data_IF_863025843130
#
_entry.id   IF_863025843130
#
_cell.length_a   1.000
_cell.length_b   1.000
_cell.length_c   1.000
_cell.angle_alpha   90.00
_cell.angle_beta   90.00
_cell.angle_gamma   90.00
#
_symmetry.space_group_name_H-M   'P 1'
#
loop_
_entity.id
_entity.type
_entity.pdbx_description
1 polymer ?
#
# COMPACT_ATOMS: atom_id res chain seq x y z
N UNK A 1 21.55 2.01 5.41
CA UNK A 1 20.05 2.54 5.81
C UNK A 1 19.55 0.93 6.83
N UNK A 2 19.04 1.95 7.51
CA UNK A 2 19.16 1.43 8.90
C UNK A 2 18.76 0.04 9.33
N UNK A 3 17.91 -0.51 10.62
CA UNK A 3 16.81 -2.09 10.52
C UNK A 3 16.03 -1.90 9.92
N UNK A 4 15.27 -0.56 11.06
CA UNK A 4 13.98 0.00 11.02
C UNK A 4 12.97 0.49 10.05
N UNK A 5 14.14 0.50 8.53
CA UNK A 5 13.47 0.90 7.17
C UNK A 5 13.56 -0.28 6.77
N UNK A 6 14.84 -1.64 6.80
CA UNK A 6 14.48 -2.63 6.25
C UNK A 6 13.46 -3.25 6.27
N UNK A 7 13.18 -3.45 7.84
CA UNK A 7 11.86 -4.03 8.08
C UNK A 7 10.74 -3.71 7.96
N UNK A 8 10.72 -2.09 7.43
CA UNK A 8 9.78 -1.47 7.50
C UNK A 8 8.75 -2.26 5.63
N UNK A 9 10.16 -2.05 4.82
CA UNK A 9 10.04 -2.29 3.44
C UNK A 9 9.49 -3.90 3.00
N UNK A 10 10.04 -4.65 3.94
CA UNK A 10 10.38 -5.92 3.58
C UNK A 10 8.49 -6.36 4.55
N UNK A 11 8.38 -5.78 5.42
CA UNK A 11 7.03 -6.33 5.81
C UNK A 11 5.65 -5.25 5.03
N UNK A 12 5.92 -4.57 4.69
CA UNK A 12 4.71 -3.69 3.80
C UNK A 12 4.62 -3.30 3.03
N UNK A 13 5.82 -3.73 2.18
CA UNK A 13 5.68 -3.52 0.53
C UNK A 13 6.24 -5.08 -0.17
N UNK A 14 6.22 -6.26 0.68
CA UNK A 14 6.72 -7.58 0.10
C UNK A 14 5.88 -7.58 -1.18
N UNK A 15 4.90 -7.15 -1.75
CA UNK A 15 4.64 -7.32 -3.30
C UNK A 15 5.57 -6.67 -4.33
N UNK A 16 6.71 -5.92 -3.72
CA UNK A 16 7.30 -5.73 -4.83
C UNK A 16 8.81 -6.55 -4.74
N UNK A 17 8.46 -7.84 -3.47
CA UNK A 17 9.60 -8.78 -3.87
C UNK A 17 9.61 -9.41 -5.37
N UNK A 18 10.47 -10.18 -5.75
CA UNK A 18 10.36 -11.34 -6.87
C UNK A 18 9.48 -12.30 -6.31
N UNK A 19 9.37 -13.41 -6.91
CA UNK A 19 8.89 -14.14 -6.44
C UNK A 19 10.16 -15.27 -5.29
N UNK A 20 11.34 -15.37 -5.92
CA UNK A 20 12.33 -16.26 -5.96
C UNK A 20 12.53 -15.51 -3.99
N UNK A 21 12.87 -13.91 -4.01
CA UNK A 21 12.69 -13.22 -2.77
C UNK A 21 11.85 -13.81 -1.67
N UNK A 22 10.38 -14.37 -2.32
CA UNK A 22 8.69 -14.01 -1.45
C UNK A 22 9.32 -15.66 -1.04
N UNK A 23 9.62 -16.43 -1.57
CA UNK A 23 10.20 -17.83 -1.36
C UNK A 23 11.27 -17.60 -0.79
N UNK A 24 12.17 -17.35 -0.63
CA UNK A 24 13.75 -17.40 0.59
C UNK A 24 13.46 -16.88 1.97
N UNK A 25 12.21 -15.45 1.88
CA UNK A 25 11.45 -15.26 2.93
C UNK A 25 10.71 -16.03 3.89
N UNK A 26 10.09 -16.68 2.77
CA UNK A 26 9.55 -17.33 3.80
C UNK A 26 10.05 -19.25 4.19
N UNK A 27 10.84 -19.14 3.27
CA UNK A 27 12.18 -20.65 3.94
C UNK A 27 12.40 -20.54 5.07
N UNK A 28 13.36 -19.12 5.68
CA UNK A 28 13.91 -19.03 6.61
C UNK A 28 12.76 -18.78 7.68
N UNK A 29 11.76 -18.09 7.26
CA UNK A 29 11.03 -18.07 8.72
C UNK A 29 10.50 -19.00 9.14
N UNK A 30 9.60 -20.48 8.01
CA UNK A 30 8.85 -21.37 8.52
C UNK A 30 10.40 -22.25 8.63
N UNK A 31 11.73 -22.21 8.13
CA UNK A 31 12.57 -22.99 9.01
C UNK A 31 12.99 -22.85 10.47
N UNK A 32 12.87 -21.74 10.62
CA UNK A 32 12.48 -21.47 12.09
C UNK A 32 11.56 -21.61 13.05
N UNK A 33 10.33 -21.37 12.79
CA UNK A 33 8.70 -21.64 13.42
C UNK A 33 8.81 -23.37 13.44
N UNK A 34 9.76 -24.44 12.74
CA UNK A 34 9.63 -25.57 12.63
C UNK A 34 10.78 -26.20 13.30
N UNK A 35 11.73 -25.45 13.99
CA UNK A 35 12.98 -25.87 14.21
C UNK A 35 13.08 -27.26 15.66
N UNK A 36 11.68 -26.69 16.00
CA UNK A 36 11.71 -28.08 16.73
C UNK A 36 10.41 -28.72 16.64
N UNK A 37 10.02 -29.08 15.16
CA UNK A 37 8.95 -30.38 15.05
C UNK A 37 9.27 -30.69 13.91
N UNK A 38 9.74 -31.91 13.52
CA UNK A 38 10.12 -32.30 12.28
C UNK A 38 8.78 -32.52 11.74
N UNK A 39 7.37 -32.79 12.63
CA UNK A 39 6.15 -33.26 11.58
C UNK A 39 5.48 -31.77 10.93
N UNK A 40 5.92 -30.58 11.84
CA UNK A 40 5.44 -29.17 11.47
C UNK A 40 5.96 -28.91 9.77
N UNK A 41 7.73 -29.28 10.33
CA UNK A 41 8.81 -28.56 9.15
C UNK A 41 8.32 -29.70 7.59
N UNK A 42 7.45 -31.07 8.07
CA UNK A 42 7.17 -31.52 6.57
C UNK A 42 5.95 -30.83 6.45
N UNK A 43 5.29 -30.73 6.91
CA UNK A 43 3.95 -30.19 5.96
C UNK A 43 4.53 -28.69 6.07
N UNK A 44 5.56 -27.80 5.98
CA UNK A 44 5.71 -26.88 5.92
C UNK A 44 6.70 -26.67 4.56
N UNK A 45 7.35 -28.04 4.16
CA UNK A 45 7.94 -28.55 2.87
C UNK A 45 7.10 -28.91 1.65
N UNK A 46 6.34 -29.82 2.46
CA UNK A 46 5.21 -30.22 1.45
C UNK A 46 4.51 -29.27 0.85
N UNK A 47 3.67 -28.02 1.56
CA UNK A 47 2.97 -26.52 1.55
C UNK A 47 4.14 -25.74 0.16
N UNK A 48 5.12 -26.28 0.19
CA UNK A 48 6.25 -25.67 -0.80
C UNK A 48 6.75 -24.37 -0.18
N UNK A 49 6.23 -23.62 1.52
CA UNK A 49 6.80 -22.79 2.35
C UNK A 49 8.39 -22.81 2.67
N UNK A 50 9.07 -24.21 2.96
CA UNK A 50 10.28 -24.59 3.00
C UNK A 50 10.87 -25.04 1.73
N UNK A 51 11.28 -24.23 0.88
CA UNK A 51 11.79 -24.44 -0.56
C UNK A 51 13.83 -24.66 -0.67
N UNK A 52 13.86 -26.16 -0.98
CA UNK A 52 15.15 -26.08 -1.18
C UNK A 52 16.05 -25.73 -2.46
N UNK A 53 15.02 -25.43 -3.24
CA UNK A 53 15.81 -25.08 -4.79
C UNK A 53 16.75 -24.03 -4.95
N UNK A 54 17.66 -24.54 -5.75
CA UNK A 54 19.13 -24.01 -5.84
C UNK A 54 18.99 -22.71 -5.84
N UNK A 55 18.30 -21.96 -6.18
CA UNK A 55 18.26 -20.16 -6.49
C UNK A 55 17.88 -19.38 -5.15
N UNK A 56 16.98 -20.31 -4.24
CA UNK A 56 16.45 -19.64 -2.61
C UNK A 56 17.10 -20.00 -2.08
N UNK A 57 17.94 -21.33 -2.44
CA UNK A 57 19.28 -21.10 -1.05
C UNK A 57 20.49 -20.51 -1.32
N UNK A 58 20.97 -19.60 -2.92
CA UNK A 58 21.55 -18.62 -3.07
C UNK A 58 21.16 -17.37 -2.33
N UNK A 59 20.16 -17.08 -2.75
CA UNK A 59 19.80 -15.92 -2.11
C UNK A 59 20.06 -15.98 -0.61
N UNK A 60 20.29 -16.82 0.13
CA UNK A 60 20.72 -16.68 1.64
C UNK A 60 21.95 -17.31 1.70
N UNK A 61 22.68 -17.24 0.82
CA UNK A 61 23.91 -18.21 1.11
C UNK A 61 24.91 -17.03 2.20
N UNK A 62 24.59 -15.79 1.67
CA UNK A 62 25.61 -14.55 2.73
C UNK A 62 25.01 -14.39 3.73
N UNK A 63 23.46 -15.15 4.27
CA UNK A 63 23.17 -14.96 5.54
C UNK A 63 21.80 -14.29 5.89
N UNK A 64 20.49 -14.01 6.20
CA UNK A 64 19.37 -13.63 6.53
C UNK A 64 19.23 -12.03 6.37
N UNK A 65 20.16 -11.89 7.25
CA UNK A 65 20.69 -10.05 7.05
C UNK A 65 20.97 -9.50 5.44
N UNK A 66 21.76 -10.22 5.01
CA UNK A 66 22.30 -9.49 3.93
C UNK A 66 21.48 -9.94 2.97
N UNK A 67 20.55 -10.90 2.99
CA UNK A 67 19.56 -11.17 2.40
C UNK A 67 18.08 -9.70 1.63
N UNK A 68 17.82 -9.78 3.54
CA UNK A 68 16.89 -8.99 3.52
C UNK A 68 17.34 -7.08 3.04
N UNK A 69 19.18 -6.76 3.33
CA UNK A 69 19.47 -5.72 2.51
C UNK A 69 19.79 -5.78 0.98
N UNK A 70 19.81 -6.75 1.03
CA UNK A 70 20.12 -6.71 -0.63
C UNK A 70 18.59 -7.10 -1.74
N UNK A 71 17.75 -7.36 -0.82
CA UNK A 71 16.27 -7.20 -1.77
C UNK A 71 16.19 -5.71 -1.41
N UNK A 72 15.45 -4.90 -0.10
CA UNK A 72 15.62 -3.76 0.11
C UNK A 72 16.21 -2.66 -0.92
N UNK A 73 17.64 -2.87 -0.85
CA UNK A 73 18.37 -2.29 -1.89
C UNK A 73 18.21 -2.14 -3.40
N UNK A 74 17.47 -3.55 -3.75
CA UNK A 74 16.93 -4.02 -5.38
C UNK A 74 15.85 -3.05 -5.58
N UNK A 75 14.44 -3.39 -4.35
CA UNK A 75 13.45 -2.84 -4.71
C UNK A 75 13.44 -0.98 -4.75
N UNK A 76 14.51 -0.62 -4.30
CA UNK A 76 14.76 0.79 -4.01
C UNK A 76 15.24 1.05 -4.85
N UNK A 77 16.02 0.92 -6.09
CA UNK A 77 16.51 0.66 -6.96
C UNK A 77 15.71 1.04 -8.29
N UNK A 78 14.75 -0.26 -8.28
CA UNK A 78 14.31 -0.53 -9.41
C UNK A 78 12.74 0.14 -9.39
N UNK A 79 12.03 0.48 -8.12
CA UNK A 79 10.75 0.98 -7.92
C UNK A 79 10.58 1.74 -6.25
N UNK A 80 11.39 2.87 -6.51
CA UNK A 80 11.21 3.40 -5.57
C UNK A 80 10.24 4.08 -5.33
N UNK A 81 9.59 4.53 -6.41
CA UNK A 81 8.52 5.75 -6.52
C UNK A 81 7.11 4.42 -6.13
N UNK A 82 7.19 3.17 -5.71
CA UNK A 82 6.19 2.34 -5.11
C UNK A 82 6.83 2.50 -4.01
N UNK A 83 7.25 3.20 -2.98
CA UNK A 83 7.72 2.68 -1.38
C UNK A 83 7.48 4.11 -1.20
N UNK A 84 6.77 3.97 0.17
CA UNK A 84 6.58 5.30 0.79
C UNK A 84 6.52 5.43 2.65
N UNK A 85 7.12 6.16 3.12
CA UNK A 85 7.04 6.27 4.11
C UNK A 85 6.66 7.13 5.56
N UNK A 86 5.77 6.71 6.10
CA UNK A 86 4.68 7.18 6.65
C UNK A 86 5.63 7.82 8.49
N UNK A 87 6.30 9.03 7.85
CA UNK A 87 6.68 9.79 9.09
C UNK A 87 6.14 10.68 10.08
N UNK A 88 6.08 11.11 11.34
CA UNK A 88 5.27 11.31 12.40
C UNK A 88 5.28 12.66 12.02
N UNK A 89 4.50 13.55 12.03
CA UNK A 89 4.39 15.57 11.45
C UNK A 89 5.31 15.75 12.35
N UNK A 90 5.29 15.38 13.61
CA UNK A 90 5.71 15.78 14.85
C UNK A 90 7.34 15.87 15.18
N UNK A 91 7.81 14.61 15.05
CA UNK A 91 9.12 14.19 15.36
C UNK A 91 9.99 13.71 14.09
N UNK A 92 9.53 13.39 13.05
CA UNK A 92 9.86 13.00 11.67
C UNK A 92 10.77 11.54 11.85
N UNK A 93 10.06 10.55 13.35
CA UNK A 93 10.27 9.05 13.08
C UNK A 93 9.86 8.49 12.26
N UNK A 94 9.97 7.39 11.60
CA UNK A 94 9.24 6.28 10.93
C UNK A 94 8.16 5.56 11.60
N UNK A 95 6.71 5.94 11.21
CA UNK A 95 5.94 5.10 12.15
C UNK A 95 5.40 3.62 12.24
N UNK A 96 5.06 3.47 12.83
CA UNK A 96 4.95 1.82 12.93
C UNK A 96 4.03 1.02 11.92
N UNK A 97 3.72 2.10 11.11
CA UNK A 97 2.77 1.08 9.65
C UNK A 97 2.58 2.18 9.07
N UNK A 98 2.26 2.24 7.41
CA UNK A 98 2.19 2.76 6.67
C UNK A 98 0.55 3.57 6.70
N UNK A 99 -0.35 2.89 7.44
CA UNK A 99 -1.82 3.47 8.02
C UNK A 99 -1.55 4.40 9.55
N UNK A 100 -0.89 4.06 10.15
CA UNK A 100 -0.48 4.42 11.62
C UNK A 100 -0.85 6.16 11.69
N UNK A 101 -1.76 6.73 12.73
CA UNK A 101 -1.88 7.83 12.78
C UNK A 101 -1.59 8.52 14.62
N UNK A 102 -0.89 7.73 14.98
CA UNK A 102 -0.39 7.68 16.23
C UNK A 102 1.56 7.57 16.41
N UNK A 103 2.33 8.24 16.51
CA UNK A 103 3.35 8.35 16.84
C UNK A 103 3.45 6.83 17.98
N UNK A 104 4.47 6.38 17.76
CA UNK A 104 4.86 5.43 18.64
C UNK A 104 5.99 5.78 19.73
N UNK A 105 6.89 7.15 19.05
CA UNK A 105 7.99 7.58 19.66
C UNK A 105 7.73 8.67 20.31
N UNK A 106 6.39 9.86 20.14
CA UNK A 106 6.28 11.10 20.17
C UNK A 106 4.93 11.01 21.31
N UNK A 107 4.39 10.15 21.11
CA UNK A 107 2.56 10.04 20.96
C UNK A 107 1.71 10.78 20.50
N UNK A 108 2.33 11.61 19.38
CA UNK A 108 1.91 12.60 18.92
C UNK A 108 0.38 11.91 17.79
N UNK A 109 -0.88 12.25 18.03
CA UNK A 109 -1.73 11.95 17.08
C UNK A 109 -1.82 12.86 15.81
N UNK A 110 -2.11 12.51 14.87
CA UNK A 110 -2.32 13.31 13.92
C UNK A 110 -3.84 12.69 13.00
N UNK A 111 -4.69 12.07 13.58
CA UNK A 111 -5.78 11.97 13.19
C UNK A 111 -7.07 13.11 12.72
N UNK A 112 -6.70 14.37 13.45
CA UNK A 112 -7.43 15.37 12.90
C UNK A 112 -7.19 15.88 11.75
N UNK A 113 -6.33 15.24 10.93
CA UNK A 113 -5.81 15.79 9.49
C UNK A 113 -6.56 14.86 8.35
N UNK A 114 -7.19 13.95 9.08
CA UNK A 114 -8.11 13.20 8.78
C UNK A 114 -9.37 13.75 8.61
N UNK A 115 -10.22 14.06 7.04
CA UNK A 115 -11.25 15.11 7.46
C UNK A 115 -12.55 14.26 6.80
N UNK A 116 -12.06 13.14 6.26
CA UNK A 116 -13.35 12.47 5.51
C UNK A 116 -12.75 11.19 4.76
N UNK A 117 -13.65 10.20 4.79
CA UNK A 117 -13.33 8.89 4.42
C UNK A 117 -13.94 8.67 3.33
N UNK A 118 -13.02 7.92 2.18
CA UNK A 118 -14.34 8.27 0.48
C UNK A 118 -14.46 6.49 0.17
N UNK A 119 -15.03 6.25 0.24
CA UNK A 119 -15.55 5.11 -0.75
C UNK A 119 -15.63 4.49 -2.24
N UNK A 120 -14.18 4.05 -2.72
CA UNK A 120 -14.24 4.32 -4.13
C UNK A 120 -15.00 3.28 -4.71
N UNK A 121 -15.42 3.34 -6.01
CA UNK A 121 -16.43 2.39 -6.24
C UNK A 121 -16.11 2.50 -7.88
N UNK A 122 -15.27 3.34 -8.57
CA UNK A 122 -15.21 2.84 -9.95
C UNK A 122 -14.03 4.26 -10.54
N UNK A 123 -13.30 4.15 -11.50
CA UNK A 123 -12.43 5.21 -11.65
C UNK A 123 -12.28 5.06 -13.21
N UNK A 124 -12.37 6.80 -13.75
CA UNK A 124 -11.84 6.96 -15.53
C UNK A 124 -11.84 8.53 -15.75
N UNK A 125 -11.59 8.45 -16.75
CA UNK A 125 -11.27 9.84 -17.76
C UNK A 125 -11.86 10.05 -18.45
N UNK A 126 -12.97 11.18 -18.78
CA UNK A 126 -13.04 11.90 -19.71
C UNK A 126 -12.81 12.38 -20.36
N UNK A 127 -12.45 12.63 -21.84
CA UNK A 127 -11.55 13.55 -22.90
C UNK A 127 -11.42 15.07 -22.43
N UNK A 128 -10.63 15.31 -22.42
CA UNK A 128 -9.90 16.70 -21.75
C UNK A 128 -10.59 17.21 -20.73
N UNK A 129 -10.90 16.69 -20.13
CA UNK A 129 -11.70 16.44 -18.47
C UNK A 129 -10.30 15.98 -17.94
N UNK A 130 -10.46 16.13 -16.21
CA UNK A 130 -9.87 15.40 -15.10
C UNK A 130 -9.85 13.81 -15.01
N UNK A 131 -9.27 12.72 -14.36
CA UNK A 131 -9.63 12.05 -13.83
C UNK A 131 -10.17 12.08 -12.68
N UNK A 132 -11.32 11.16 -12.74
CA UNK A 132 -12.38 10.97 -11.38
C UNK A 132 -12.66 9.53 -10.60
N UNK A 133 -12.19 9.58 -9.81
CA UNK A 133 -12.68 8.94 -8.79
C UNK A 133 -14.15 8.82 -8.28
N UNK A 134 -14.94 7.86 -8.78
CA UNK A 134 -16.38 7.85 -8.53
C UNK A 134 -16.67 6.96 -7.11
N UNK A 135 -17.25 7.02 -6.31
CA UNK A 135 -17.35 6.82 -4.95
C UNK A 135 -18.50 7.39 -4.15
N UNK A 136 -18.94 6.76 -2.71
CA UNK A 136 -19.41 7.62 -1.67
C UNK A 136 -18.53 7.72 -0.62
N UNK A 137 -19.20 9.12 0.28
CA UNK A 137 -19.01 9.82 1.64
C UNK A 137 -18.82 8.92 2.43
N UNK A 138 -17.95 8.48 3.15
CA UNK A 138 -18.56 7.05 4.08
C UNK A 138 -18.89 7.85 5.20
N UNK A 139 -17.65 8.82 5.40
CA UNK A 139 -17.49 9.48 6.66
C UNK A 139 -17.28 11.36 6.44
N UNK A 140 -17.85 11.99 7.52
CA UNK A 140 -17.27 13.65 6.99
C UNK A 140 -17.47 14.65 6.26
N UNK A 141 -16.61 15.03 5.69
CA UNK A 141 -16.88 16.37 4.58
C UNK A 141 -15.57 16.53 3.73
N UNK A 142 -16.20 16.86 2.60
CA UNK A 142 -15.03 16.38 1.31
C UNK A 142 -15.38 18.35 0.67
N UNK A 143 -14.02 18.63 0.16
CA UNK A 143 -14.05 20.06 0.12
C UNK A 143 -12.68 20.27 -0.95
N UNK A 144 -12.99 20.57 -1.94
CA UNK A 144 -12.04 21.11 -3.01
C UNK A 144 -10.81 22.16 -2.22
N UNK A 145 -9.80 21.23 -2.82
CA UNK A 145 -8.43 21.34 -2.17
C UNK A 145 -7.98 20.44 -1.22
N UNK A 146 -8.49 19.81 -0.81
CA UNK A 146 -8.35 18.58 -0.11
C UNK A 146 -7.27 17.40 -0.96
N UNK A 147 -6.88 16.80 -0.18
CA UNK A 147 -5.74 15.37 -0.35
C UNK A 147 -6.43 14.12 -0.61
N UNK A 148 -6.80 13.65 -1.44
CA UNK A 148 -6.84 12.02 -1.08
C UNK A 148 -6.22 11.04 -0.87
N UNK A 149 -5.69 10.26 -0.04
CA UNK A 149 -4.58 9.03 0.31
C UNK A 149 -4.37 7.74 -0.51
N UNK A 150 -3.98 7.92 -1.46
CA UNK A 150 -4.06 6.72 -2.39
C UNK A 150 -3.08 5.34 -2.23
N UNK A 151 -2.19 5.80 -0.88
CA UNK A 151 -0.81 4.96 -0.51
C UNK A 151 -1.27 3.87 -0.01
N UNK A 152 -2.02 3.58 0.50
CA UNK A 152 -3.08 2.27 0.68
C UNK A 152 -3.04 1.22 -0.29
N UNK A 153 -3.62 2.19 -1.63
CA UNK A 153 -4.02 1.12 -2.84
C UNK A 153 -2.32 0.86 -3.27
N UNK A 154 -1.40 1.23 -2.64
CA UNK A 154 -0.09 0.87 -3.73
C UNK A 154 0.65 2.16 -4.17
N UNK A 155 -0.30 3.24 -4.37
CA UNK A 155 -0.09 4.17 -5.46
C UNK A 155 0.36 5.10 -4.52
N UNK A 156 1.91 5.31 -4.43
CA UNK A 156 2.93 6.52 -3.43
C UNK A 156 2.52 8.12 -3.70
N UNK A 157 1.20 8.55 -3.50
CA UNK A 157 0.57 9.86 -4.30
C UNK A 157 -1.03 10.24 -3.21
N UNK A 158 -1.05 11.51 -3.00
CA UNK A 158 -1.89 12.03 -2.19
C UNK A 158 -2.43 12.99 -3.46
N UNK A 159 -3.42 13.42 -4.49
CA UNK A 159 -3.46 14.09 -5.61
C UNK A 159 -4.26 15.12 -4.49
N UNK A 160 -4.80 16.02 -5.17
CA UNK A 160 -5.35 17.19 -4.48
C UNK A 160 -6.77 17.30 -5.48
N UNK A 161 -8.16 16.67 -4.55
CA UNK A 161 -9.38 17.09 -5.34
C UNK A 161 -9.56 18.43 -5.68
N UNK A 162 -9.59 18.67 -7.12
CA UNK A 162 -9.32 19.94 -7.81
C UNK A 162 -11.63 20.09 -8.01
N UNK A 163 -12.40 19.39 -7.89
CA UNK A 163 -13.57 19.72 -8.66
C UNK A 163 -14.16 18.29 -7.99
N UNK A 164 -15.39 18.58 -7.52
CA UNK A 164 -16.40 17.70 -6.82
C UNK A 164 -17.51 17.55 -7.63
N UNK A 165 -18.10 16.30 -8.42
CA UNK A 165 -19.22 16.45 -9.19
C UNK A 165 -20.34 15.70 -8.56
N UNK A 166 -21.45 15.20 -8.46
CA UNK A 166 -22.31 14.49 -8.61
C UNK A 166 -22.26 13.54 -10.00
N UNK A 167 -22.10 12.08 -9.68
CA UNK A 167 -22.07 10.82 -10.41
C UNK A 167 -23.67 10.36 -10.06
N UNK A 168 -24.55 10.20 -10.91
CA UNK A 168 -25.75 9.22 -10.48
C UNK A 168 -25.23 8.04 -11.39
N UNK A 169 -25.05 6.58 -10.33
CA UNK A 169 -24.83 5.52 -11.22
C UNK A 169 -25.87 4.55 -11.13
N UNK A 170 -26.12 3.78 -11.60
CA UNK A 170 -27.35 3.07 -11.94
C UNK A 170 -26.98 1.14 -11.72
N UNK A 171 -27.03 0.58 -10.88
CA UNK A 171 -27.17 -1.08 -10.88
C UNK A 171 -28.37 -1.92 -10.44
N UNK A 172 -28.66 -2.64 -11.56
CA UNK A 172 -29.76 -3.14 -11.16
C UNK A 172 -31.47 -2.34 -11.06
N UNK A 173 -31.05 -1.57 -12.33
CA UNK A 173 -32.40 -0.40 -11.81
C UNK A 173 -32.75 0.81 -11.19
N UNK A 174 -31.68 0.58 -10.32
CA UNK A 174 -32.03 1.54 -8.97
C UNK A 174 -30.90 2.56 -9.22
N UNK A 175 -31.39 3.75 -9.19
CA UNK A 175 -29.80 4.96 -9.18
C UNK A 175 -29.81 5.07 -8.06
N UNK A 176 -28.18 5.46 -8.06
CA UNK A 176 -27.21 5.75 -6.79
C UNK A 176 -26.96 7.20 -6.95
N UNK A 177 -26.75 8.21 -5.61
CA UNK A 177 -25.98 9.25 -5.63
C UNK A 177 -25.06 9.13 -5.43
N UNK A 178 -23.64 8.53 -6.69
CA UNK A 178 -22.51 8.66 -6.26
C UNK A 178 -21.87 10.45 -6.04
N UNK A 179 -20.51 10.38 -5.97
CA UNK A 179 -19.45 11.47 -5.94
C UNK A 179 -18.85 11.27 -6.74
N UNK A 180 -18.15 12.34 -7.90
CA UNK A 180 -16.83 11.77 -8.65
C UNK A 180 -15.78 13.14 -8.45
N UNK A 181 -14.42 12.59 -7.67
CA UNK A 181 -13.62 13.12 -7.43
C UNK A 181 -13.00 13.75 -8.50
N UNK A 182 -12.82 15.28 -9.02
CA UNK A 182 -11.67 15.27 -10.43
C UNK A 182 -10.38 15.55 -9.74
N UNK A 183 -9.59 14.54 -9.77
CA UNK A 183 -7.73 14.39 -9.33
C UNK A 183 -6.77 15.14 -10.34
N UNK A 184 -5.90 15.89 -10.11
CA UNK A 184 -4.84 16.15 -11.10
C UNK A 184 -3.69 14.92 -9.93
N UNK A 185 -2.17 15.17 -10.77
CA UNK A 185 -1.11 14.38 -10.42
C UNK A 185 -1.05 13.15 -10.75
N UNK A 186 -1.36 12.48 -11.45
CA UNK A 186 -1.59 11.11 -12.08
C UNK A 186 -1.19 10.72 -13.32
N UNK A 187 0.21 9.57 -13.75
CA UNK A 187 0.79 9.61 -14.95
C UNK A 187 -0.57 8.71 -15.43
N UNK A 188 -0.08 7.96 -16.39
CA UNK A 188 -1.61 7.58 -17.47
C UNK A 188 -1.02 5.72 -17.14
N UNK A 189 -0.09 5.48 -16.51
CA UNK A 189 0.09 4.05 -15.56
C UNK A 189 -0.80 4.07 -14.46
N UNK A 190 -0.66 5.43 -13.60
CA UNK A 190 -1.27 5.49 -12.27
C UNK A 190 -3.03 5.45 -12.55
N UNK A 191 -3.59 5.99 -13.79
CA UNK A 191 -5.09 5.95 -14.15
C UNK A 191 -5.40 4.22 -14.53
N UNK A 192 -4.66 4.14 -15.32
CA UNK A 192 -4.50 2.26 -15.78
C UNK A 192 -5.02 1.42 -14.82
N UNK A 193 -3.89 1.79 -13.49
CA UNK A 193 -3.96 0.81 -12.43
C UNK A 193 -4.99 1.28 -11.46
N UNK A 194 -5.50 2.52 -11.00
CA UNK A 194 -6.43 2.80 -10.82
C UNK A 194 -7.95 1.95 -11.04
N UNK A 195 -8.41 2.13 -12.22
CA UNK A 195 -9.31 1.81 -13.00
C UNK A 195 -9.22 -0.02 -12.75
N UNK A 196 -8.18 -0.80 -12.82
CA UNK A 196 -8.15 -1.86 -12.84
C UNK A 196 -8.75 -2.49 -11.43
N UNK A 197 -7.79 -1.99 -10.54
CA UNK A 197 -8.37 -2.53 -9.45
C UNK A 197 -9.48 -1.98 -8.44
N UNK A 198 -10.28 -1.18 -8.68
CA UNK A 198 -11.93 -0.63 -9.04
C UNK A 198 -13.02 -1.97 -8.73
N UNK A 199 -13.66 -1.93 -7.97
CA UNK A 199 -13.83 -0.97 -6.65
C UNK A 199 -13.09 -1.22 -5.46
N UNK A 200 -13.10 -0.35 -4.41
CA UNK A 200 -12.01 -0.89 -3.61
C UNK A 200 -13.14 -1.27 -2.15
N UNK A 201 -12.62 -2.14 -1.54
CA UNK A 201 -13.37 -2.18 -0.27
C UNK A 201 -13.54 -1.53 0.84
N UNK A 202 -12.15 -0.85 0.94
CA UNK A 202 -11.82 -0.38 2.24
C UNK A 202 -11.89 1.26 1.98
N UNK A 203 -12.42 2.09 2.73
CA UNK A 203 -12.28 3.76 2.28
C UNK A 203 -11.41 4.09 2.32
N UNK A 204 -11.14 5.42 1.31
CA UNK A 204 -9.78 6.11 1.61
C UNK A 204 -9.61 7.14 2.20
N UNK A 205 -8.87 7.66 2.96
CA UNK A 205 -8.60 9.11 3.90
C UNK A 205 -8.46 10.45 2.97
N UNK A 206 -9.49 11.05 3.56
CA UNK A 206 -9.47 12.56 2.70
C UNK A 206 -8.30 13.32 3.30
N UNK A 207 -7.96 14.41 3.31
CA UNK A 207 -6.58 14.95 4.16
C UNK A 207 -6.70 16.23 3.80
N UNK A 208 -6.06 17.12 5.35
CA UNK A 208 -5.81 18.30 5.26
C UNK A 208 -4.48 18.50 5.39
N UNK A 209 -3.82 18.67 4.44
CA UNK A 209 -2.21 19.11 4.16
C UNK A 209 -1.56 20.01 3.73
#
# INVERSE_FOLDING_TARGET
MDRETIDYIIRYFRRLMTENEILALNHHMYTYKSSDSIYLRNIMIERGWINTEPEIIKLLENGYEAFEQNTVKRIMRETPEKVFFNYCPNCNKLARTPQAKQCRYCRYSWHHLTVAQFKLNNAFQLTGRNFFLIGQIAEGKIKEGQRIDLRILGLNKKPKIQSIEFALTRKGGKAWEDIALGIAELTAEDKEYLIGITPVRDPLDIIVE
#
